data_IF_353015985471
#
_entry.id   IF_353015985471
#
_cell.length_a   1.000
_cell.length_b   1.000
_cell.length_c   1.000
_cell.angle_alpha   90.00
_cell.angle_beta   90.00
_cell.angle_gamma   90.00
#
_symmetry.space_group_name_H-M   'P 1'
#
loop_
_entity.id
_entity.type
_entity.pdbx_description
1 polymer ?
#
# COMPACT_ATOMS: atom_id res chain seq x y z
N UNK A 1 13.46 0.13 -6.34
CA UNK A 1 11.86 -0.64 -5.77
C UNK A 1 12.16 -1.47 -4.54
N UNK A 2 11.74 -1.52 -3.73
CA UNK A 2 12.11 -2.78 -2.40
C UNK A 2 10.86 -3.04 -2.35
N UNK A 3 10.79 -4.73 -2.08
CA UNK A 3 9.94 -5.65 -2.00
C UNK A 3 10.02 -6.51 -0.92
N UNK A 4 9.44 -6.76 -0.12
CA UNK A 4 9.13 -8.00 1.41
C UNK A 4 8.05 -8.52 1.24
N UNK A 5 8.14 -10.04 0.80
CA UNK A 5 6.92 -10.96 1.15
C UNK A 5 7.04 -11.28 2.30
N UNK A 6 5.89 -12.17 3.02
CA UNK A 6 5.43 -12.48 4.12
C UNK A 6 4.78 -13.28 4.19
N UNK A 7 4.60 -14.09 5.49
CA UNK A 7 3.70 -15.21 5.32
C UNK A 7 2.09 -14.73 5.41
N UNK A 8 1.26 -15.15 4.93
CA UNK A 8 0.00 -14.90 5.06
C UNK A 8 -0.94 -14.43 6.68
N UNK A 9 -0.71 -15.34 7.50
CA UNK A 9 -0.87 -15.00 8.99
C UNK A 9 -0.01 -13.93 9.66
N UNK A 10 0.79 -13.25 8.90
CA UNK A 10 1.51 -11.76 9.51
C UNK A 10 0.24 -10.60 8.92
N UNK A 11 0.04 -9.95 9.80
CA UNK A 11 -0.24 -8.59 9.32
C UNK A 11 0.21 -7.83 8.11
N UNK A 12 -0.29 -7.04 7.60
CA UNK A 12 0.11 -5.90 6.62
C UNK A 12 1.47 -4.67 7.21
N UNK A 13 0.55 -4.79 8.81
CA UNK A 13 1.13 -3.26 9.14
C UNK A 13 2.42 -4.36 9.43
N UNK A 14 3.23 -5.18 10.17
CA UNK A 14 4.04 -6.10 10.55
C UNK A 14 4.87 -6.34 9.43
N UNK A 15 4.57 -6.45 8.35
CA UNK A 15 5.31 -6.46 7.07
C UNK A 15 5.62 -4.96 6.45
N UNK A 16 5.25 -4.15 6.74
CA UNK A 16 5.19 -2.93 6.48
C UNK A 16 6.41 -2.05 7.48
N UNK A 17 6.28 -2.56 8.51
CA UNK A 17 7.82 -2.37 9.27
C UNK A 17 8.88 -3.64 9.23
N UNK A 18 8.94 -4.44 8.11
CA UNK A 18 9.73 -5.11 8.29
C UNK A 18 10.56 -4.62 6.57
N UNK A 19 9.72 -4.05 5.72
CA UNK A 19 9.77 -3.45 4.78
C UNK A 19 11.09 -1.98 4.71
N UNK A 20 10.26 -1.40 6.01
CA UNK A 20 10.69 0.14 6.11
C UNK A 20 11.93 -0.17 7.00
N UNK A 21 12.03 -1.12 7.50
CA UNK A 21 13.23 -1.03 8.25
C UNK A 21 14.66 -0.66 7.63
N UNK A 22 14.84 -1.09 6.57
CA UNK A 22 16.08 -1.71 5.53
C UNK A 22 16.29 -0.53 4.39
N UNK A 23 15.11 0.30 4.11
CA UNK A 23 14.65 1.06 3.27
C UNK A 23 16.02 2.76 3.20
N UNK A 24 15.78 2.91 4.58
CA UNK A 24 16.84 4.15 4.39
C UNK A 24 17.95 3.88 4.07
N UNK A 25 18.91 3.05 4.22
CA UNK A 25 19.99 2.54 3.39
C UNK A 25 20.31 2.26 2.24
N UNK A 26 18.97 2.09 1.70
CA UNK A 26 18.75 1.88 0.06
C UNK A 26 18.22 2.92 -0.79
N UNK A 27 17.29 3.45 -0.05
CA UNK A 27 16.63 4.99 -0.82
C UNK A 27 16.89 6.01 0.46
N UNK A 28 18.05 6.74 0.41
CA UNK A 28 18.39 7.49 1.35
C UNK A 28 17.70 8.70 1.18
N UNK A 29 17.10 9.10 -0.15
CA UNK A 29 16.45 10.28 -0.08
C UNK A 29 14.75 10.18 -0.16
N UNK A 30 14.33 9.06 0.51
CA UNK A 30 12.87 9.52 0.91
C UNK A 30 12.66 9.63 1.92
N UNK A 31 11.90 10.63 2.06
CA UNK A 31 11.48 11.65 3.06
C UNK A 31 9.79 11.65 3.21
N UNK A 32 9.15 11.35 2.37
CA UNK A 32 7.64 11.00 2.44
C UNK A 32 6.55 9.94 1.98
N UNK A 33 5.97 9.18 3.04
CA UNK A 33 5.62 8.21 2.43
C UNK A 33 3.87 8.08 2.49
N UNK A 34 3.36 7.29 1.32
CA UNK A 34 1.36 7.68 1.42
C UNK A 34 2.01 5.97 1.89
N UNK A 35 0.48 6.23 2.86
CA UNK A 35 0.00 4.58 3.38
C UNK A 35 -1.31 4.81 3.17
N UNK A 36 -2.06 3.49 2.87
CA UNK A 36 -3.74 3.09 3.07
C UNK A 36 -3.75 3.15 4.19
N UNK A 37 -5.47 3.45 4.45
CA UNK A 37 -6.30 3.75 6.00
C UNK A 37 -6.45 2.59 6.89
N UNK A 38 -5.62 0.88 6.57
CA UNK A 38 -4.89 -0.06 6.85
C UNK A 38 -3.40 -0.03 7.99
N UNK A 39 -3.08 0.92 7.54
CA UNK A 39 -1.43 1.35 8.26
C UNK A 39 -1.85 2.24 9.04
N UNK A 40 -3.55 2.56 10.12
CA UNK A 40 -3.42 3.86 10.76
C UNK A 40 -2.53 3.07 12.07
N UNK A 41 -2.32 3.91 12.96
CA UNK A 41 -1.58 3.85 14.66
C UNK A 41 -0.11 4.23 14.75
N UNK A 42 0.13 3.28 15.79
CA UNK A 42 1.29 3.58 16.03
C UNK A 42 2.49 3.90 14.82
N UNK A 43 2.53 3.22 13.51
CA UNK A 43 3.90 3.25 12.66
C UNK A 43 3.52 4.51 11.91
N UNK A 44 2.85 5.56 12.04
CA UNK A 44 3.18 6.92 11.35
C UNK A 44 4.31 7.30 12.57
N UNK A 45 3.52 7.50 13.64
CA UNK A 45 4.71 7.72 14.74
C UNK A 45 6.00 7.58 14.84
N UNK A 46 6.06 6.31 15.10
CA UNK A 46 7.50 5.56 14.92
C UNK A 46 8.37 6.01 13.66
N UNK A 47 7.65 5.99 12.54
CA UNK A 47 8.59 6.35 11.24
C UNK A 47 8.89 7.89 11.58
N UNK A 48 7.83 8.82 11.75
CA UNK A 48 8.61 10.00 12.63
C UNK A 48 9.39 10.66 13.94
N UNK A 49 9.76 9.06 14.32
CA UNK A 49 10.40 9.22 15.59
C UNK A 49 11.98 8.45 14.95
N UNK A 50 11.81 7.88 14.32
CA UNK A 50 12.98 7.04 14.22
C UNK A 50 13.89 7.47 12.88
N UNK A 51 13.05 7.64 11.98
CA UNK A 51 13.42 7.55 10.40
C UNK A 51 13.46 9.29 9.72
N UNK A 52 12.39 10.20 10.81
CA UNK A 52 12.55 11.54 10.05
C UNK A 52 11.41 11.47 9.07
N UNK A 53 10.13 10.61 8.66
CA UNK A 53 9.84 10.62 7.58
C UNK A 53 8.49 11.13 8.02
N UNK A 54 7.75 11.66 6.50
CA UNK A 54 6.39 12.40 7.09
C UNK A 54 5.65 11.06 6.44
N UNK A 55 4.67 10.35 7.09
CA UNK A 55 3.49 10.08 6.64
C UNK A 55 2.21 10.34 6.34
N UNK A 56 2.16 10.23 5.07
CA UNK A 56 0.04 11.02 5.57
C UNK A 56 -0.26 9.57 4.61
N UNK A 57 -1.87 9.32 5.17
CA UNK A 57 -2.48 8.49 5.46
C UNK A 57 -3.81 8.84 4.36
N UNK A 58 -4.05 8.21 3.42
CA UNK A 58 -4.92 8.22 2.06
C UNK A 58 -6.32 7.72 2.96
N UNK A 59 -6.88 8.61 3.44
CA UNK A 59 -8.39 7.79 4.03
C UNK A 59 -9.38 7.89 2.48
N UNK A 60 -10.33 7.06 2.49
CA UNK A 60 -11.15 7.21 1.82
C UNK A 60 -12.15 8.15 1.79
N UNK A 61 -12.75 8.57 1.38
CA UNK A 61 -13.64 10.20 1.21
C UNK A 61 -15.37 9.54 2.13
N UNK A 62 -15.04 8.48 2.27
CA UNK A 62 -16.13 7.94 2.75
C UNK A 62 -16.18 7.35 4.25
N UNK A 63 -16.47 7.78 5.78
CA UNK A 63 -16.08 7.17 6.50
C UNK A 63 -17.21 6.29 6.66
N UNK A 64 -18.38 6.03 6.37
CA UNK A 64 -19.54 5.16 6.16
C UNK A 64 -19.70 3.44 6.01
N UNK A 65 -18.42 2.87 5.39
CA UNK A 65 -18.15 1.99 5.14
C UNK A 65 -17.40 0.86 6.01
N UNK A 66 -16.40 1.43 6.72
CA UNK A 66 -16.26 0.83 8.05
C UNK A 66 -17.25 0.69 8.95
N UNK A 67 -17.43 -1.16 9.30
CA UNK A 67 -18.93 -0.87 9.78
C UNK A 67 -18.49 -0.83 11.37
N UNK A 68 -19.11 0.48 11.78
CA UNK A 68 -18.95 0.45 12.80
C UNK A 68 -20.38 0.12 13.59
N UNK A 69 -19.79 -0.91 14.14
CA UNK A 69 -20.95 -0.91 15.60
C UNK A 69 -21.42 -0.50 16.30
N UNK A 70 -22.61 0.03 16.09
CA UNK A 70 -23.06 0.98 17.34
C UNK A 70 -24.41 0.38 17.53
N UNK A 71 -24.43 0.68 19.08
CA UNK A 71 -25.51 0.35 20.08
C UNK A 71 -26.72 0.67 19.18
N UNK A 72 -27.66 -0.41 19.68
CA UNK A 72 -28.92 -0.14 18.85
C UNK A 72 -29.88 1.20 19.29
N UNK A 73 -29.70 1.00 20.56
CA UNK A 73 -30.00 2.83 20.88
C UNK A 73 -29.26 4.37 20.37
N UNK A 74 -28.22 4.19 19.74
CA UNK A 74 -27.36 5.54 19.51
C UNK A 74 -28.43 5.54 17.83
N UNK A 75 -28.20 7.28 18.47
CA UNK A 75 -29.11 8.06 16.65
C UNK A 75 -28.09 7.49 15.57
N UNK A 76 -29.02 7.60 14.34
CA UNK A 76 -28.67 7.45 13.41
C UNK A 76 -27.36 8.01 13.11
N UNK A 77 -26.14 7.69 12.71
CA UNK A 77 -25.05 8.52 11.86
C UNK A 77 -25.58 9.18 10.62
N UNK A 78 -25.51 10.62 10.32
CA UNK A 78 -25.96 11.11 9.01
C UNK A 78 -24.73 10.84 8.63
N UNK A 79 -24.32 10.13 7.89
CA UNK A 79 -22.62 10.31 6.80
C UNK A 79 -23.35 11.02 5.51
N UNK A 80 -22.87 12.01 5.08
CA UNK A 80 -23.34 13.35 3.73
C UNK A 80 -22.30 12.32 2.84
N UNK A 81 -22.66 11.78 2.42
CA UNK A 81 -22.31 11.11 1.00
C UNK A 81 -21.94 12.04 0.36
N UNK A 82 -20.28 12.60 -0.58
CA UNK A 82 -20.22 13.40 -1.13
C UNK A 82 -21.22 13.13 -2.85
N UNK A 83 -21.99 13.65 -3.44
CA UNK A 83 -22.67 13.48 -4.93
C UNK A 83 -21.58 13.64 -5.58
N UNK A 84 -21.24 12.82 -6.36
CA UNK A 84 -20.23 12.49 -7.82
C UNK A 84 -19.02 11.87 -7.26
N UNK A 85 -18.23 11.68 -8.25
CA UNK A 85 -16.78 11.26 -8.25
C UNK A 85 -15.92 12.19 -7.29
N UNK A 86 -15.69 11.77 -6.51
CA UNK A 86 -14.22 12.51 -5.77
C UNK A 86 -13.20 11.77 -6.25
N UNK A 87 -11.82 12.38 -6.95
CA UNK A 87 -10.44 11.89 -6.98
C UNK A 87 -9.75 12.20 -5.86
N UNK A 88 -9.50 11.05 -5.39
CA UNK A 88 -8.75 10.59 -4.24
C UNK A 88 -6.75 11.03 -4.51
N UNK A 89 -6.17 12.63 -4.23
CA UNK A 89 -5.21 13.01 -4.74
C UNK A 89 -4.12 11.55 -4.35
N UNK A 90 -3.49 11.35 -5.27
CA UNK A 90 -1.89 10.70 -5.69
C UNK A 90 -2.37 8.71 -5.13
N UNK A 91 -3.85 8.44 -4.39
CA UNK A 91 -4.31 6.55 -4.51
C UNK A 91 -3.87 6.06 -5.96
N UNK A 92 -4.19 6.67 -7.12
CA UNK A 92 -3.79 5.82 -8.14
C UNK A 92 -2.38 6.13 -8.94
N UNK A 93 -1.40 5.76 -7.78
CA UNK A 93 -0.28 5.67 -8.00
C UNK A 93 0.24 4.00 -7.60
N UNK A 94 -0.20 3.90 -6.69
CA UNK A 94 -0.86 2.69 -5.86
C UNK A 94 -1.44 1.61 -6.75
N UNK A 95 -2.60 1.82 -6.76
CA UNK A 95 -3.75 1.25 -7.92
C UNK A 95 -2.73 0.97 -9.22
N UNK A 96 -2.16 1.82 -9.87
CA UNK A 96 -1.78 1.68 -10.99
C UNK A 96 -0.16 0.77 -11.07
N UNK A 97 0.08 0.67 -9.89
CA UNK A 97 1.31 -0.25 -9.82
C UNK A 97 1.14 -1.54 -9.68
N UNK A 98 -0.17 -1.74 -9.34
CA UNK A 98 -0.63 -3.27 -8.89
C UNK A 98 -1.35 -3.40 -9.61
N UNK A 99 -2.24 -2.27 -10.65
CA UNK A 99 -2.79 -3.10 -12.01
C UNK A 99 -1.62 -3.38 -12.92
N UNK A 100 -0.36 -2.80 -12.86
CA UNK A 100 0.38 -3.22 -14.15
C UNK A 100 1.25 -4.79 -12.98
N UNK A 101 1.40 -4.76 -11.97
CA UNK A 101 1.59 -6.41 -11.76
C UNK A 101 0.52 -7.41 -12.24
N UNK A 102 -1.03 -7.22 -12.00
CA UNK A 102 -2.14 -7.49 -12.25
C UNK A 102 -1.78 -7.94 -13.54
N UNK A 103 -1.20 -7.38 -14.73
CA UNK A 103 -1.58 -7.32 -15.91
C UNK A 103 -0.33 -8.50 -16.46
N UNK A 104 0.76 -9.16 -15.84
CA UNK A 104 1.18 -10.59 -15.58
C UNK A 104 0.20 -11.59 -14.85
N UNK A 105 0.50 -12.48 -16.17
CA UNK A 105 -0.81 -13.17 -16.01
C UNK A 105 -0.02 -14.38 -15.19
N UNK A 106 1.32 -14.46 -14.44
CA UNK A 106 1.93 -15.44 -13.38
C UNK A 106 1.30 -14.38 -11.66
N UNK A 107 1.07 -13.35 -12.12
CA UNK A 107 0.69 -12.41 -10.86
C UNK A 107 -0.52 -11.95 -10.50
N UNK A 108 -1.42 -12.92 -11.16
CA UNK A 108 -2.57 -12.65 -10.87
C UNK A 108 -3.30 -13.01 -10.13
N UNK A 109 -2.68 -14.83 -9.46
CA UNK A 109 -2.71 -15.24 -7.94
C UNK A 109 -0.93 -15.65 -7.36
N UNK A 110 -1.49 -15.46 -6.47
CA UNK A 110 -0.67 -15.90 -5.74
C UNK A 110 -0.01 -17.61 -5.34
N UNK A 111 0.35 -18.36 -6.01
CA UNK A 111 0.58 -19.46 -6.26
C UNK A 111 1.56 -20.12 -5.76
N UNK A 112 2.84 -19.38 -5.43
CA UNK A 112 4.07 -19.27 -4.92
C UNK A 112 4.53 -19.87 -3.50
N UNK A 113 4.86 -20.91 -3.18
CA UNK A 113 5.18 -21.57 -2.17
C UNK A 113 6.25 -21.20 -1.05
N UNK A 114 6.76 -20.37 -1.41
CA UNK A 114 8.26 -19.83 -1.18
C UNK A 114 7.83 -18.08 -1.70
N UNK A 115 8.12 -17.72 -0.04
CA UNK A 115 8.11 -16.05 -0.33
C UNK A 115 8.98 -15.42 -1.01
N UNK A 116 10.46 -16.47 -1.31
CA UNK A 116 11.43 -15.37 -1.85
C UNK A 116 11.43 -15.28 -3.81
N UNK A 117 10.52 -16.68 -3.70
CA UNK A 117 10.30 -16.88 -5.44
C UNK A 117 9.18 -15.71 -5.67
N UNK A 118 8.17 -15.30 -4.99
CA UNK A 118 7.17 -14.51 -5.19
C UNK A 118 8.07 -13.27 -5.32
N UNK A 119 9.01 -12.67 -4.25
CA UNK A 119 9.35 -11.48 -4.47
C UNK A 119 10.25 -11.58 -6.26
N UNK A 120 10.71 -12.19 -6.04
CA UNK A 120 11.98 -12.65 -7.80
C UNK A 120 10.58 -11.97 -8.45
N UNK A 121 9.17 -13.38 -8.38
CA UNK A 121 8.65 -12.67 -9.58
C UNK A 121 8.00 -11.44 -9.59
N UNK A 122 7.98 -10.74 -8.79
CA UNK A 122 7.98 -9.06 -8.92
C UNK A 122 8.81 -8.48 -9.18
N UNK A 123 10.12 -8.79 -9.04
CA UNK A 123 11.29 -8.09 -9.62
C UNK A 123 11.11 -8.59 -10.89
N UNK A 124 11.41 -9.63 -11.40
CA UNK A 124 11.34 -9.88 -12.84
C UNK A 124 10.14 -9.48 -13.79
N UNK A 125 9.08 -8.88 -13.30
CA UNK A 125 7.94 -8.72 -13.73
C UNK A 125 7.86 -7.15 -14.09
N UNK A 126 8.66 -6.49 -12.77
CA UNK A 126 8.94 -4.67 -13.06
C UNK A 126 9.93 -4.55 -13.57
N UNK A 127 10.99 -5.17 -13.82
CA UNK A 127 12.12 -4.80 -14.66
C UNK A 127 12.38 -5.18 -16.29
N UNK A 128 11.29 -6.28 -16.42
CA UNK A 128 10.61 -6.17 -17.96
C UNK A 128 9.76 -4.83 -18.49
N UNK A 129 8.43 -4.35 -17.42
CA UNK A 129 7.74 -3.77 -17.78
C UNK A 129 8.77 -1.99 -17.72
N UNK A 130 10.00 -1.82 -17.07
CA UNK A 130 10.69 -1.03 -17.53
C UNK A 130 11.70 -0.85 -18.29
N UNK A 131 12.06 -1.84 -19.02
CA UNK A 131 12.74 -2.37 -20.08
C UNK A 131 12.03 -1.75 -21.41
N UNK A 132 10.54 -2.42 -20.99
CA UNK A 132 9.87 -2.13 -22.43
C UNK A 132 9.44 -0.69 -22.35
N UNK A 133 9.60 0.44 -21.64
CA UNK A 133 9.24 1.51 -21.64
C UNK A 133 10.25 1.88 -22.16
N UNK A 134 11.40 1.77 -21.61
CA UNK A 134 12.64 2.31 -22.12
C UNK A 134 13.09 2.02 -24.04
N UNK A 135 12.63 0.77 -23.98
CA UNK A 135 12.34 0.50 -25.39
C UNK A 135 11.57 1.41 -26.68
N UNK A 136 10.62 1.69 -25.89
CA UNK A 136 9.60 2.86 -26.51
C UNK A 136 9.63 4.21 -26.93
N UNK A 137 10.75 4.58 -26.53
CA UNK A 137 11.17 5.75 -26.23
C UNK A 137 12.43 6.33 -27.37
#
# INVERSE_FOLDING_TARGET
MAIKGHEADIQDRTGTILLLRDLPNVFPCIGHLLADAGDIGKLASDLGTHLGWTMEIVNHPWPGWQGTWAPIDAPPRVVEVPKGFVVLKRRWVVERSCAWLGKSGRMAKDDEALVETAENLVYEVMIRLMVRRLAKR
#
